data_IF_641820468732
#
_entry.id   IF_641820468732
#
_cell.length_a   1.000
_cell.length_b   1.000
_cell.length_c   1.000
_cell.angle_alpha   90.00
_cell.angle_beta   90.00
_cell.angle_gamma   90.00
#
_symmetry.space_group_name_H-M   'P 1'
#
loop_
_entity.id
_entity.type
_entity.pdbx_description
1 polymer ?
#
# COMPACT_ATOMS: atom_id res chain seq x y z
N UNK A 1 19.54 10.20 -40.99
CA UNK A 1 17.95 9.87 -40.04
C UNK A 1 18.97 10.83 -39.04
N UNK A 2 18.96 11.64 -38.39
CA UNK A 2 19.19 12.85 -37.51
C UNK A 2 18.32 12.16 -35.94
N UNK A 3 19.47 11.70 -35.96
CA UNK A 3 19.52 11.38 -34.15
C UNK A 3 19.35 12.80 -33.00
N UNK A 4 18.02 13.36 -33.06
CA UNK A 4 17.96 14.64 -32.57
C UNK A 4 18.04 13.87 -30.87
N UNK A 5 19.28 14.63 -30.41
CA UNK A 5 19.16 14.38 -29.20
C UNK A 5 18.27 15.49 -28.59
N UNK A 6 17.49 14.24 -28.17
CA UNK A 6 15.69 14.58 -27.17
C UNK A 6 16.85 15.43 -25.99
N UNK A 7 16.50 16.83 -25.67
CA UNK A 7 17.12 17.75 -24.46
C UNK A 7 16.49 16.49 -23.35
N UNK A 8 17.22 16.04 -22.53
CA UNK A 8 16.17 15.05 -21.50
C UNK A 8 15.70 16.02 -20.29
N UNK A 9 15.75 17.23 -20.22
CA UNK A 9 14.50 18.17 -19.50
C UNK A 9 13.50 18.99 -20.46
N UNK A 10 13.31 18.28 -21.85
CA UNK A 10 12.20 18.89 -22.40
C UNK A 10 10.59 17.71 -22.37
N UNK A 11 9.89 18.00 -22.25
CA UNK A 11 8.76 17.28 -22.61
C UNK A 11 8.51 16.32 -23.73
N UNK A 12 8.11 14.95 -23.46
CA UNK A 12 8.40 14.29 -24.78
C UNK A 12 7.30 14.80 -25.10
N UNK A 13 6.95 15.51 -26.84
CA UNK A 13 5.93 16.02 -27.39
C UNK A 13 5.22 15.31 -28.36
N UNK A 14 5.75 13.81 -28.80
CA UNK A 14 5.17 12.98 -29.46
C UNK A 14 5.22 11.49 -28.46
N UNK A 15 4.64 10.57 -28.38
CA UNK A 15 4.23 9.42 -27.84
C UNK A 15 3.65 8.30 -28.35
N UNK A 16 3.69 7.87 -28.64
CA UNK A 16 2.62 6.87 -29.55
C UNK A 16 3.27 5.35 -29.32
N UNK A 17 2.40 4.51 -28.36
CA UNK A 17 3.11 3.14 -27.92
C UNK A 17 2.02 2.03 -28.60
N UNK A 18 0.89 2.64 -29.14
CA UNK A 18 0.35 1.44 -30.02
C UNK A 18 1.05 1.30 -31.42
N UNK A 19 1.95 2.59 -31.86
CA UNK A 19 2.56 2.12 -33.40
C UNK A 19 3.93 1.06 -32.33
N UNK A 20 3.98 -0.19 -33.57
CA UNK A 20 4.79 -0.94 -33.58
C UNK A 20 6.45 -0.44 -33.50
N UNK A 21 6.58 0.34 -34.58
CA UNK A 21 7.99 0.64 -35.05
C UNK A 21 8.34 1.49 -33.77
N UNK A 22 7.97 2.27 -33.77
CA UNK A 22 7.85 3.31 -32.90
C UNK A 22 8.44 3.04 -31.10
N UNK A 23 7.38 1.89 -30.72
CA UNK A 23 7.56 1.40 -30.00
C UNK A 23 9.19 0.10 -29.84
N UNK A 24 9.03 -0.44 -31.05
CA UNK A 24 10.48 -1.16 -31.01
C UNK A 24 11.58 -0.17 -30.90
N UNK A 25 12.02 0.75 -31.52
CA UNK A 25 12.76 1.38 -31.82
C UNK A 25 12.92 2.58 -30.82
N UNK A 26 12.01 3.06 -29.87
CA UNK A 26 12.31 4.62 -29.09
C UNK A 26 11.32 3.54 -28.17
N UNK A 27 10.31 3.96 -27.84
CA UNK A 27 9.31 3.62 -26.57
C UNK A 27 9.75 2.25 -25.87
N UNK A 28 9.79 1.30 -26.38
CA UNK A 28 10.12 0.04 -25.08
C UNK A 28 11.13 0.85 -24.06
N UNK A 29 12.33 1.19 -24.53
CA UNK A 29 13.65 1.46 -23.63
C UNK A 29 13.40 2.56 -22.59
N UNK A 30 12.67 3.58 -23.43
CA UNK A 30 12.11 4.65 -22.73
C UNK A 30 11.16 4.52 -21.32
N UNK A 31 10.11 3.58 -21.41
CA UNK A 31 8.83 2.96 -20.55
C UNK A 31 10.02 2.44 -20.07
N UNK A 32 10.57 1.10 -19.87
CA UNK A 32 11.65 0.59 -19.08
C UNK A 32 12.11 1.36 -18.32
N UNK A 33 13.04 2.39 -18.66
CA UNK A 33 13.84 3.02 -17.66
C UNK A 33 12.82 4.12 -16.48
N UNK A 34 11.61 4.69 -17.34
CA UNK A 34 10.41 5.51 -15.77
C UNK A 34 10.22 3.97 -15.01
N UNK A 35 9.84 2.81 -15.60
CA UNK A 35 9.74 2.01 -14.66
C UNK A 35 10.68 1.58 -13.46
N UNK A 36 11.71 1.48 -14.34
CA UNK A 36 12.62 0.62 -13.26
C UNK A 36 13.07 2.17 -12.16
N UNK A 37 13.55 3.44 -12.66
CA UNK A 37 13.44 4.07 -11.63
C UNK A 37 12.14 4.56 -10.82
N UNK A 38 10.83 4.29 -11.31
CA UNK A 38 9.81 4.36 -10.73
C UNK A 38 9.47 3.73 -9.30
N UNK A 39 10.23 2.26 -9.38
CA UNK A 39 10.23 1.38 -8.83
C UNK A 39 10.56 1.60 -7.22
N UNK A 40 11.93 1.73 -7.33
CA UNK A 40 12.57 2.67 -5.73
C UNK A 40 12.07 3.79 -4.94
N UNK A 41 11.49 4.95 -5.85
CA UNK A 41 10.51 5.60 -5.40
C UNK A 41 9.87 5.16 -4.48
N UNK A 42 8.73 4.16 -5.35
CA UNK A 42 7.85 3.58 -5.11
C UNK A 42 7.89 2.63 -3.70
N UNK A 43 9.03 1.92 -3.68
CA UNK A 43 9.35 1.42 -2.79
C UNK A 43 9.61 2.14 -1.30
N UNK A 44 10.49 3.33 -1.88
CA UNK A 44 10.75 4.26 -0.51
C UNK A 44 9.47 4.58 0.29
N UNK A 45 8.61 5.09 -1.02
CA UNK A 45 7.58 5.42 -0.50
C UNK A 45 6.54 4.41 0.82
N UNK A 46 6.56 3.70 0.84
CA UNK A 46 6.31 2.40 1.05
C UNK A 46 6.96 2.10 2.41
N UNK A 47 8.46 2.52 2.32
CA UNK A 47 8.66 1.93 3.66
C UNK A 47 9.06 2.94 4.34
N UNK A 48 8.45 4.62 4.26
CA UNK A 48 8.35 5.58 5.01
C UNK A 48 7.04 5.26 5.74
N UNK A 49 5.69 5.00 5.02
CA UNK A 49 4.84 5.05 5.40
C UNK A 49 4.53 3.91 6.42
N UNK A 50 5.23 3.19 6.50
CA UNK A 50 5.00 2.12 7.73
C UNK A 50 6.55 2.03 8.80
N UNK A 51 7.06 2.55 8.77
CA UNK A 51 8.22 2.95 9.35
C UNK A 51 7.83 3.38 11.01
N UNK A 52 6.35 3.79 11.08
CA UNK A 52 5.74 3.90 12.79
C UNK A 52 5.63 2.28 13.78
N UNK A 53 5.31 1.16 12.43
CA UNK A 53 5.18 0.06 12.70
C UNK A 53 6.15 -0.58 13.71
N UNK A 54 7.40 -0.49 13.40
CA UNK A 54 8.48 -0.55 14.57
C UNK A 54 8.94 0.53 15.34
N UNK A 55 9.24 1.50 14.99
CA UNK A 55 9.12 2.41 15.97
C UNK A 55 8.24 2.49 17.30
N UNK A 56 7.00 2.29 17.36
CA UNK A 56 6.12 2.66 18.27
C UNK A 56 6.62 1.03 19.34
N UNK A 57 7.15 0.32 18.90
CA UNK A 57 7.46 -0.82 19.86
C UNK A 57 8.77 -0.78 20.60
N UNK A 58 9.38 0.43 20.07
CA UNK A 58 10.32 0.40 20.64
C UNK A 58 10.72 2.07 21.75
N UNK A 59 9.82 2.99 21.21
CA UNK A 59 9.29 3.92 22.10
C UNK A 59 9.47 3.73 23.75
N UNK A 60 8.56 2.76 24.34
CA UNK A 60 8.28 2.87 25.56
C UNK A 60 9.75 2.22 26.03
N UNK A 61 10.69 1.57 25.80
CA UNK A 61 12.04 1.38 26.39
C UNK A 61 12.83 2.37 26.57
N UNK A 62 12.58 3.13 25.88
CA UNK A 62 13.72 4.84 26.02
C UNK A 62 12.58 5.87 26.48
N UNK A 63 11.99 5.47 27.05
CA UNK A 63 11.12 6.82 28.12
C UNK A 63 9.74 6.99 27.25
N UNK A 64 9.40 7.03 26.29
CA UNK A 64 7.98 7.65 26.05
C UNK A 64 6.72 6.92 26.46
N UNK A 65 5.99 7.70 27.28
CA UNK A 65 5.22 7.10 28.69
C UNK A 65 3.92 7.16 27.20
N UNK A 66 3.66 7.41 26.34
CA UNK A 66 2.29 7.12 25.53
C UNK A 66 1.45 5.79 25.79
N UNK A 67 0.32 5.85 25.72
CA UNK A 67 -0.66 4.74 25.99
C UNK A 67 -1.01 3.71 24.81
N UNK A 68 -1.46 2.43 25.27
CA UNK A 68 -1.69 2.00 23.35
C UNK A 68 -2.53 2.02 22.65
N UNK A 69 -3.64 2.83 22.68
CA UNK A 69 -4.76 3.40 22.08
C UNK A 69 -3.64 4.66 21.22
N UNK A 70 -2.66 5.74 22.22
CA UNK A 70 -1.72 6.67 21.51
C UNK A 70 -1.04 5.84 20.25
N UNK A 71 -0.54 4.78 20.47
CA UNK A 71 0.70 4.04 19.67
C UNK A 71 0.07 3.58 18.80
N UNK A 72 -1.04 2.77 18.67
CA UNK A 72 -1.78 2.54 17.22
C UNK A 72 -2.45 3.50 16.42
N UNK A 73 -2.84 4.61 17.43
CA UNK A 73 -3.01 5.87 16.61
C UNK A 73 -1.43 6.37 15.81
N UNK A 74 -0.55 6.58 16.37
CA UNK A 74 0.67 6.93 15.34
C UNK A 74 0.53 5.95 14.06
N UNK A 75 0.36 4.61 14.19
CA UNK A 75 0.64 3.24 12.86
C UNK A 75 -0.29 3.36 11.77
N UNK A 76 -1.16 4.31 12.47
CA UNK A 76 -2.29 4.61 11.33
C UNK A 76 -2.76 5.45 11.17
N UNK A 77 -1.97 6.58 11.53
CA UNK A 77 -2.40 8.38 11.01
C UNK A 77 -1.28 8.42 9.52
N UNK A 78 -0.04 7.65 9.04
CA UNK A 78 0.45 7.90 8.06
C UNK A 78 -1.02 7.08 6.68
N UNK A 79 -1.73 6.11 7.16
CA UNK A 79 -2.66 5.49 6.31
C UNK A 79 -3.63 6.29 5.74
N UNK A 80 -3.73 7.13 6.90
CA UNK A 80 -5.01 8.25 7.06
C UNK A 80 -5.01 8.97 6.38
N UNK A 81 -3.74 9.91 6.43
CA UNK A 81 -3.03 11.18 5.73
C UNK A 81 -2.60 10.86 3.81
N UNK A 82 -2.04 9.63 3.76
CA UNK A 82 -1.50 9.07 2.62
C UNK A 82 -2.94 8.28 1.38
N UNK A 83 -4.17 7.65 2.28
CA UNK A 83 -5.28 7.31 1.77
C UNK A 83 -5.59 8.87 0.92
N UNK A 84 -5.89 9.71 1.90
CA UNK A 84 -6.19 10.81 1.41
C UNK A 84 -5.85 11.93 0.16
N UNK A 85 -4.55 11.76 0.45
CA UNK A 85 -3.84 12.06 -0.73
C UNK A 85 -3.57 11.59 -1.85
N UNK A 86 -3.86 10.03 -2.20
CA UNK A 86 -3.82 9.20 -3.19
C UNK A 86 -5.00 9.94 -3.93
N UNK A 87 -5.96 10.56 -3.58
CA UNK A 87 -6.59 10.84 -4.35
C UNK A 87 -6.64 12.44 -5.44
N UNK A 88 -5.52 13.03 -4.51
CA UNK A 88 -4.86 14.64 -5.27
C UNK A 88 -4.11 14.03 -6.01
N UNK A 89 -3.03 13.37 -5.56
CA UNK A 89 -1.98 12.64 -6.15
C UNK A 89 -1.97 12.15 -7.88
N UNK A 90 -3.18 11.47 -7.62
CA UNK A 90 -3.34 10.86 -9.26
C UNK A 90 -3.90 11.39 -10.37
N UNK A 91 -4.08 12.79 -10.12
CA UNK A 91 -3.90 14.01 -11.14
C UNK A 91 -2.72 14.56 -11.52
N UNK A 92 -1.18 14.51 -10.14
CA UNK A 92 -0.30 14.97 -10.43
C UNK A 92 0.81 14.99 -11.66
N UNK A 93 0.98 13.85 -11.70
CA UNK A 93 1.62 13.86 -13.16
C UNK A 93 0.81 14.19 -14.48
N UNK A 94 -0.29 14.37 -14.41
CA UNK A 94 -1.16 14.96 -15.24
C UNK A 94 -0.94 17.07 -15.48
N UNK A 95 -0.88 17.12 -14.09
CA UNK A 95 -0.74 18.70 -13.78
C UNK A 95 0.89 19.42 -14.10
N UNK A 96 1.59 18.16 -13.61
CA UNK A 96 3.28 18.94 -13.23
C UNK A 96 4.08 17.90 -14.35
N UNK A 97 4.00 17.47 -14.41
CA UNK A 97 4.72 15.98 -15.70
C UNK A 97 5.31 14.93 -14.53
N UNK A 98 5.26 13.55 -14.57
CA UNK A 98 5.30 12.19 -14.35
C UNK A 98 6.84 12.31 -13.30
N UNK A 99 7.87 12.92 -14.68
CA UNK A 99 9.37 13.08 -13.83
C UNK A 99 9.07 14.14 -12.66
N UNK A 100 8.68 14.94 -13.10
CA UNK A 100 8.96 16.31 -12.02
C UNK A 100 7.90 15.83 -10.73
N UNK A 101 6.66 15.24 -10.95
CA UNK A 101 6.16 15.16 -9.75
C UNK A 101 6.82 14.05 -8.93
N UNK A 102 7.36 13.25 -9.70
CA UNK A 102 7.47 11.51 -8.99
C UNK A 102 9.21 12.45 -7.90
N UNK A 103 9.82 13.32 -8.79
CA UNK A 103 10.57 13.79 -7.71
C UNK A 103 10.47 14.42 -6.98
N UNK A 104 9.74 15.16 -6.90
CA UNK A 104 9.46 16.36 -5.58
C UNK A 104 8.95 15.52 -4.67
N UNK A 105 7.65 14.46 -5.15
CA UNK A 105 6.92 13.28 -4.21
C UNK A 105 7.99 12.62 -3.39
N UNK A 106 8.79 12.17 -4.22
CA UNK A 106 9.92 11.44 -4.02
C UNK A 106 10.97 12.18 -2.61
N UNK A 107 11.48 13.45 -2.99
CA UNK A 107 12.05 14.04 -2.30
C UNK A 107 11.78 14.76 -0.58
N UNK A 108 10.21 14.68 -0.62
CA UNK A 108 9.07 15.14 0.15
C UNK A 108 9.36 14.10 1.61
N UNK A 109 9.71 12.72 0.95
CA UNK A 109 9.64 11.74 2.13
C UNK A 109 10.84 12.10 3.16
N UNK A 110 11.90 12.84 2.59
CA UNK A 110 12.90 13.21 3.69
C UNK A 110 12.56 14.05 4.54
N UNK A 111 11.23 14.83 4.91
CA UNK A 111 10.30 15.60 5.68
C UNK A 111 10.10 14.59 6.98
N UNK A 112 9.35 13.66 7.06
CA UNK A 112 9.10 12.89 7.80
C UNK A 112 10.17 12.01 7.96
N UNK A 113 11.09 11.80 7.40
CA UNK A 113 12.23 10.42 7.96
C UNK A 113 13.42 11.52 8.64
N UNK A 114 13.73 12.46 8.23
CA UNK A 114 14.36 13.42 9.11
C UNK A 114 14.02 13.91 10.51
N UNK A 115 12.47 14.09 10.19
CA UNK A 115 11.69 15.13 11.63
C UNK A 115 11.67 13.99 12.95
N UNK A 116 11.43 12.04 12.11
CA UNK A 116 11.11 11.71 12.90
C UNK A 116 12.59 11.11 13.91
N UNK A 117 13.89 11.20 12.77
CA UNK A 117 14.46 10.83 13.53
C UNK A 117 15.70 11.55 14.19
N UNK A 118 15.05 13.03 14.11
CA UNK A 118 15.19 13.97 15.87
C UNK A 118 14.27 13.98 16.85
N UNK A 119 13.21 13.54 16.26
CA UNK A 119 11.98 13.59 17.49
C UNK A 119 11.99 12.76 18.59
N UNK A 120 12.47 11.92 17.65
CA UNK A 120 12.76 10.53 19.12
C UNK A 120 14.01 10.45 19.69
N UNK A 121 15.07 11.03 19.83
CA UNK A 121 15.79 11.27 20.43
C UNK A 121 15.13 11.85 21.81
N UNK A 122 14.72 12.80 21.74
CA UNK A 122 13.88 13.04 22.87
C UNK A 122 12.44 12.43 23.68
N UNK A 123 13.08 11.89 24.76
CA UNK A 123 11.54 11.13 25.15
C UNK A 123 10.72 12.35 26.00
N UNK A 124 10.98 13.43 25.61
CA UNK A 124 9.95 14.68 26.06
C UNK A 124 9.08 15.02 24.91
N UNK A 125 9.27 14.68 24.01
CA UNK A 125 8.91 15.17 22.55
C UNK A 125 7.42 15.03 22.43
N UNK A 126 6.53 16.19 22.58
CA UNK A 126 5.05 15.82 22.80
C UNK A 126 3.98 15.40 22.09
N UNK A 127 3.34 14.59 22.44
CA UNK A 127 2.36 13.95 21.58
C UNK A 127 1.80 14.39 20.08
N UNK A 128 1.24 15.55 20.34
CA UNK A 128 1.38 16.50 19.11
C UNK A 128 2.37 16.42 17.71
N UNK A 129 3.18 16.34 18.66
CA UNK A 129 4.51 16.96 17.51
C UNK A 129 4.60 15.65 16.80
N UNK A 130 4.76 14.11 17.61
CA UNK A 130 4.70 12.83 17.20
C UNK A 130 3.20 12.94 16.14
N UNK A 131 2.19 13.24 16.08
CA UNK A 131 1.10 12.95 15.36
C UNK A 131 1.45 13.90 14.04
N UNK A 132 1.59 14.84 14.19
CA UNK A 132 2.24 15.80 13.03
C UNK A 132 2.81 14.87 12.19
N UNK A 133 4.23 14.64 12.69
CA UNK A 133 5.23 13.93 11.85
C UNK A 133 4.50 12.71 11.36
N UNK A 134 3.69 11.73 11.92
CA UNK A 134 2.86 10.57 11.66
C UNK A 134 1.86 10.99 10.30
N UNK A 135 1.51 11.88 10.47
CA UNK A 135 0.46 12.58 9.13
C UNK A 135 1.54 12.79 8.28
N UNK A 136 2.53 13.62 8.25
CA UNK A 136 3.40 14.05 7.20
C UNK A 136 4.18 12.96 6.68
N UNK A 137 4.23 11.64 7.36
CA UNK A 137 4.33 9.97 6.87
C UNK A 137 3.61 9.73 5.85
N UNK A 138 2.84 10.34 6.02
CA UNK A 138 1.54 9.93 4.34
C UNK A 138 1.68 10.40 3.11
N UNK A 139 2.77 11.42 2.73
CA UNK A 139 3.00 11.68 1.57
C UNK A 139 3.70 10.37 1.01
N UNK A 140 4.51 9.45 1.57
CA UNK A 140 4.83 8.36 1.23
C UNK A 140 3.88 7.57 0.41
N UNK A 141 2.72 7.15 1.40
CA UNK A 141 1.46 6.07 0.41
C UNK A 141 0.42 7.39 -0.44
N UNK A 142 0.52 8.03 -0.34
CA UNK A 142 0.34 9.04 -1.50
C UNK A 142 0.50 8.85 -3.22
N UNK A 143 1.89 8.27 -3.00
CA UNK A 143 2.98 8.03 -4.31
C UNK A 143 2.59 7.14 -5.09
N UNK A 144 1.80 5.97 -4.23
CA UNK A 144 1.17 4.90 -5.20
C UNK A 144 0.02 5.50 -5.99
N UNK A 145 -0.88 6.41 -6.09
CA UNK A 145 -1.32 6.95 -7.12
C UNK A 145 -0.94 7.35 -8.23
N UNK A 146 0.35 8.26 -8.01
CA UNK A 146 0.55 8.93 -9.36
C UNK A 146 1.34 8.43 -9.95
N UNK A 147 2.03 7.12 -8.55
CA UNK A 147 3.34 6.33 -9.91
C UNK A 147 2.43 5.19 -10.37
N UNK A 148 1.21 4.81 -10.43
CA UNK A 148 0.76 4.07 -11.21
C UNK A 148 0.33 4.93 -12.76
N UNK A 149 -0.53 5.98 -12.05
CA UNK A 149 -0.97 7.09 -13.19
C UNK A 149 0.24 6.74 -14.33
N UNK A 150 1.20 7.43 -13.96
CA UNK A 150 2.28 8.28 -14.76
C UNK A 150 2.52 6.40 -15.46
N UNK A 151 3.07 5.78 -14.65
CA UNK A 151 3.65 4.48 -15.86
C UNK A 151 3.00 4.37 -16.47
N UNK A 152 1.56 3.91 -15.99
CA UNK A 152 0.33 3.68 -17.09
C UNK A 152 0.20 4.49 -18.40
N UNK A 153 0.97 5.91 -18.67
CA UNK A 153 1.17 6.42 -19.97
C UNK A 153 1.77 6.42 -20.78
N UNK A 154 3.47 5.37 -19.99
CA UNK A 154 4.60 5.12 -20.88
C UNK A 154 4.13 3.74 -21.87
N UNK A 155 3.39 2.41 -21.13
CA UNK A 155 2.97 1.69 -22.02
C UNK A 155 1.94 1.05 -22.48
N UNK A 156 2.04 0.32 -23.51
CA UNK A 156 0.95 0.25 -24.79
C UNK A 156 -0.21 -0.51 -24.26
N UNK A 157 -1.80 -0.85 -23.98
CA UNK A 157 -2.85 -1.08 -23.43
C UNK A 157 -2.30 -2.97 -23.56
N UNK A 158 -1.54 -3.07 -24.41
CA UNK A 158 -1.13 -4.87 -23.93
C UNK A 158 -0.15 -5.17 -22.86
N UNK A 159 0.82 -4.32 -23.08
CA UNK A 159 1.91 -4.08 -21.63
C UNK A 159 1.90 -3.23 -20.58
N UNK A 160 0.23 -2.27 -20.54
CA UNK A 160 0.32 -1.87 -19.06
C UNK A 160 -0.29 -2.73 -17.84
N UNK A 161 -0.80 -3.21 -17.95
CA UNK A 161 -1.46 -4.32 -16.84
C UNK A 161 -0.21 -4.67 -16.24
N UNK A 162 0.77 -5.30 -16.86
CA UNK A 162 2.01 -5.86 -16.57
C UNK A 162 2.88 -4.81 -16.06
N UNK A 163 3.12 -3.37 -16.52
CA UNK A 163 4.24 -2.57 -16.18
C UNK A 163 3.35 -2.39 -14.98
N UNK A 164 2.20 -1.53 -14.84
CA UNK A 164 1.69 -2.17 -13.50
C UNK A 164 1.52 -2.62 -12.18
N UNK A 165 1.24 -3.83 -12.49
CA UNK A 165 1.33 -4.88 -11.46
C UNK A 165 3.03 -4.93 -11.35
N UNK A 166 3.92 -5.06 -12.05
CA UNK A 166 5.49 -4.96 -11.41
C UNK A 166 5.78 -3.77 -10.91
N UNK A 167 5.60 -2.60 -11.18
CA UNK A 167 5.69 -1.03 -10.46
C UNK A 167 4.82 -1.41 -9.23
N UNK A 168 3.84 -1.66 -8.48
CA UNK A 168 2.93 -1.92 -7.74
C UNK A 168 3.23 -3.00 -7.14
N UNK A 169 3.91 -4.46 -7.21
CA UNK A 169 4.36 -5.27 -6.77
C UNK A 169 5.84 -5.16 -5.88
N UNK A 170 6.65 -4.39 -6.79
CA UNK A 170 7.77 -4.12 -6.30
C UNK A 170 7.90 -3.26 -5.52
N UNK A 171 7.13 -2.35 -5.54
CA UNK A 171 6.88 -1.13 -4.57
C UNK A 171 6.22 -1.72 -3.27
N UNK A 172 5.29 -2.47 -3.83
CA UNK A 172 4.44 -2.78 -1.99
C UNK A 172 5.72 -3.59 -1.14
N UNK A 173 6.98 -4.22 -1.94
CA UNK A 173 7.87 -5.11 -1.00
C UNK A 173 8.31 -3.57 0.34
N UNK A 174 8.59 -2.79 -0.34
CA UNK A 174 8.67 -1.49 0.34
C UNK A 174 8.67 -1.63 2.22
N UNK A 175 7.18 -2.31 2.37
CA UNK A 175 6.42 -2.37 3.34
C UNK A 175 7.36 -3.57 4.23
N UNK A 176 7.82 -4.72 3.46
CA UNK A 176 8.57 -5.55 3.82
C UNK A 176 10.02 -5.55 4.49
N UNK A 177 10.49 -4.49 3.54
CA UNK A 177 11.97 -3.90 3.65
C UNK A 177 12.15 -3.28 4.76
N UNK A 178 10.99 -2.37 5.03
CA UNK A 178 11.32 -1.02 6.08
C UNK A 178 11.31 -2.08 7.41
N UNK A 179 10.34 -3.04 7.26
CA UNK A 179 10.12 -4.25 9.08
C UNK A 179 11.71 -4.61 8.61
N UNK A 180 12.01 -5.11 7.84
CA UNK A 180 13.66 -6.26 7.61
C UNK A 180 14.53 -5.08 8.05
N UNK A 181 14.83 -3.82 7.33
CA UNK A 181 15.65 -3.19 7.89
C UNK A 181 15.74 -2.38 9.13
N UNK A 182 14.75 -1.73 8.96
CA UNK A 182 14.57 -1.37 10.23
C UNK A 182 15.20 -1.83 11.85
N UNK A 183 14.79 -2.55 12.35
CA UNK A 183 15.01 -3.33 13.47
C UNK A 183 16.66 -3.53 13.54
N UNK A 184 17.54 -3.80 11.86
CA UNK A 184 18.99 -3.82 12.06
C UNK A 184 19.42 -2.43 12.44
N UNK A 185 18.89 -1.77 11.59
CA UNK A 185 19.67 -0.28 11.20
C UNK A 185 19.48 0.39 12.85
N UNK A 186 18.30 0.27 13.95
CA UNK A 186 18.27 0.73 15.27
C UNK A 186 19.51 0.01 16.20
N UNK A 187 19.71 -1.14 15.96
CA UNK A 187 20.83 -1.92 16.52
C UNK A 187 22.02 -1.78 16.77
N UNK A 188 21.94 -0.99 15.78
CA UNK A 188 23.66 -0.52 15.44
C UNK A 188 23.85 1.06 15.15
N UNK A 189 25.54 1.84 15.13
CA UNK A 189 25.68 3.29 14.64
C UNK A 189 26.04 3.11 13.92
N UNK A 190 25.15 2.96 13.02
CA UNK A 190 25.66 2.85 11.50
C UNK A 190 25.63 3.81 10.79
N UNK A 191 25.25 5.33 11.34
CA UNK A 191 26.09 6.39 11.04
C UNK A 191 27.17 7.36 11.76
N UNK A 192 27.35 7.01 12.60
CA UNK A 192 28.41 6.98 13.31
C UNK A 192 28.15 8.11 14.40
N UNK A 193 29.13 9.31 14.69
CA UNK A 193 29.02 10.42 15.05
C UNK A 193 27.89 11.04 14.81
N UNK A 194 27.79 11.01 12.83
CA UNK A 194 26.18 11.89 12.66
C UNK A 194 25.31 11.21 13.16
N UNK A 195 24.89 10.24 13.62
CA UNK A 195 23.91 9.46 13.92
C UNK A 195 23.53 9.80 15.14
N UNK A 196 24.20 10.52 15.46
CA UNK A 196 23.52 11.11 17.44
C UNK A 196 24.18 9.88 18.26
N UNK A 197 23.76 10.21 19.59
CA UNK A 197 23.89 8.69 20.56
C UNK A 197 23.40 8.11 20.77
N UNK A 198 23.11 6.73 21.16
CA UNK A 198 22.13 5.87 21.44
C UNK A 198 21.59 6.39 22.73
N UNK A 199 20.13 5.88 22.55
CA UNK A 199 19.46 5.75 24.15
C UNK A 199 19.69 4.33 24.62
N UNK A 200 19.88 4.42 25.92
CA UNK A 200 19.76 2.84 26.71
C UNK A 200 18.93 2.80 27.01
N UNK A 201 18.12 1.53 27.15
CA UNK A 201 17.43 0.57 28.12
C UNK A 201 17.92 -0.68 28.37
N UNK A 202 17.22 -1.07 29.93
CA UNK A 202 17.69 -2.37 30.54
C UNK A 202 16.48 -3.15 30.28
N UNK A 203 16.57 -4.46 29.75
CA UNK A 203 15.87 -5.49 29.55
C UNK A 203 16.77 -7.25 30.29
N UNK A 204 15.93 -7.40 31.01
CA UNK A 204 16.28 -8.78 31.39
C UNK A 204 17.72 -8.52 32.73
N UNK A 205 17.77 -7.27 33.18
CA UNK A 205 19.13 -7.04 33.88
C UNK A 205 20.53 -6.48 32.89
N UNK A 206 20.22 -6.65 31.74
CA UNK A 206 21.20 -6.08 30.90
C UNK A 206 21.16 -5.14 30.38
N UNK A 207 22.04 -4.04 29.87
CA UNK A 207 21.86 -2.82 29.43
C UNK A 207 21.56 -2.93 27.96
N UNK A 208 21.66 -2.09 26.99
CA UNK A 208 21.20 -2.55 25.70
C UNK A 208 21.07 -0.93 25.20
N UNK A 209 21.85 -0.97 23.92
CA UNK A 209 21.69 0.76 23.19
C UNK A 209 20.92 0.33 21.95
N UNK A 210 20.44 1.60 21.74
CA UNK A 210 19.11 1.19 20.34
C UNK A 210 19.42 3.01 19.98
N UNK A 211 19.93 3.02 18.47
CA UNK A 211 19.76 4.38 18.11
C UNK A 211 18.35 4.50 17.08
N UNK A 212 17.05 4.71 18.21
CA UNK A 212 16.15 4.38 17.33
C UNK A 212 15.97 5.85 15.97
N UNK A 213 16.54 6.61 15.87
CA UNK A 213 16.62 7.98 15.03
C UNK A 213 17.38 7.27 14.22
N UNK A 214 17.95 6.38 13.64
CA UNK A 214 18.38 5.32 12.78
C UNK A 214 17.00 5.00 11.77
N UNK A 215 15.75 4.49 12.44
CA UNK A 215 14.68 4.16 11.90
C UNK A 215 14.29 5.17 10.55
N UNK A 216 14.50 6.54 10.82
CA UNK A 216 13.83 7.36 9.69
C UNK A 216 15.07 7.68 9.13
N UNK A 217 16.67 8.07 9.70
CA UNK A 217 18.16 8.56 9.22
C UNK A 217 18.26 7.19 8.05
N UNK A 218 18.17 6.21 8.42
CA UNK A 218 18.45 4.84 7.14
C UNK A 218 17.92 5.40 5.80
N UNK A 219 17.05 6.13 5.90
CA UNK A 219 16.32 5.88 4.40
C UNK A 219 16.74 7.02 3.56
N UNK A 220 17.52 8.14 4.38
CA UNK A 220 17.92 9.46 4.19
C UNK A 220 18.70 9.45 2.37
N UNK A 221 19.68 8.47 2.33
CA UNK A 221 20.86 8.98 1.37
C UNK A 221 19.94 7.61 0.54
N UNK A 222 18.77 7.19 0.40
CA UNK A 222 18.06 6.15 -0.79
C UNK A 222 16.69 7.31 -1.47
N UNK A 223 16.47 8.02 -0.47
CA UNK A 223 15.69 9.00 -0.87
C UNK A 223 16.33 10.08 -1.75
N UNK A 224 17.47 10.38 -1.04
CA UNK A 224 18.45 11.71 -2.28
C UNK A 224 19.01 10.80 -3.43
N UNK A 225 18.96 9.71 -3.39
CA UNK A 225 19.73 8.86 -4.78
C UNK A 225 18.59 8.73 -5.58
N UNK A 226 17.29 8.22 -5.10
CA UNK A 226 16.07 8.17 -5.70
C UNK A 226 15.69 9.41 -6.57
N UNK A 227 15.81 10.26 -5.62
CA UNK A 227 15.13 11.52 -6.26
C UNK A 227 15.94 12.00 -7.47
N UNK A 228 17.49 11.68 -7.37
CA UNK A 228 18.21 12.26 -8.39
C UNK A 228 18.22 11.63 -9.53
N UNK A 229 18.11 10.31 -9.65
CA UNK A 229 17.54 8.96 -10.13
C UNK A 229 16.60 9.80 -11.57
N UNK A 230 15.25 10.08 -10.35
CA UNK A 230 13.99 10.21 -10.87
C UNK A 230 14.48 11.67 -11.69
N UNK A 231 14.76 12.62 -11.12
CA UNK A 231 14.77 13.99 -12.31
C UNK A 231 15.88 13.91 -13.13
N UNK A 232 17.08 13.15 -13.16
CA UNK A 232 17.69 13.14 -14.69
C UNK A 232 17.42 11.51 -15.32
N UNK A 233 16.97 10.63 -14.99
CA UNK A 233 16.31 9.62 -15.53
C UNK A 233 14.51 9.45 -15.85
N UNK A 234 13.79 10.18 -16.00
CA UNK A 234 12.45 10.31 -16.03
C UNK A 234 12.47 11.07 -16.77
N UNK A 235 11.14 10.99 -17.83
CA UNK A 235 10.67 12.05 -18.40
C UNK A 235 9.10 11.96 -18.19
N UNK A 236 8.72 13.42 -18.70
CA UNK A 236 7.94 14.22 -18.80
C UNK A 236 6.86 13.97 -20.26
N UNK A 237 6.31 13.47 -20.22
CA UNK A 237 4.97 13.76 -21.47
C UNK A 237 3.53 14.29 -21.49
N UNK A 238 4.06 15.57 -22.51
CA UNK A 238 3.45 16.58 -22.87
C UNK A 238 1.81 16.25 -23.18
N UNK A 239 1.35 15.34 -23.63
CA UNK A 239 -0.20 14.71 -23.96
C UNK A 239 -0.26 14.13 -23.16
N UNK A 240 -0.15 13.85 -21.71
CA UNK A 240 -0.43 13.17 -20.48
C UNK A 240 -1.69 14.26 -19.71
N UNK A 241 -2.84 14.07 -20.47
CA UNK A 241 -3.54 15.10 -19.70
C UNK A 241 -5.02 14.31 -19.21
N UNK A 242 -5.48 14.32 -18.03
CA UNK A 242 -6.38 13.77 -17.72
C UNK A 242 -7.74 14.39 -17.25
N UNK A 243 -9.02 14.79 -17.92
CA UNK A 243 -10.03 15.81 -17.27
C UNK A 243 -10.22 14.71 -16.18
N UNK A 244 -10.41 15.79 -14.65
CA UNK A 244 -11.27 15.30 -13.64
C UNK A 244 -12.77 14.98 -13.67
N UNK A 245 -13.61 15.88 -14.64
CA UNK A 245 -14.77 15.93 -15.11
C UNK A 245 -15.41 14.63 -15.55
N UNK A 246 -14.19 13.94 -16.30
CA UNK A 246 -14.99 12.61 -17.16
C UNK A 246 -14.39 11.49 -16.08
N UNK A 247 -13.61 11.58 -14.94
CA UNK A 247 -13.19 11.19 -13.93
C UNK A 247 -14.62 10.82 -13.23
N UNK A 248 -14.76 11.61 -12.92
CA UNK A 248 -16.29 12.26 -11.85
C UNK A 248 -17.55 10.65 -12.23
N UNK A 249 -17.83 10.23 -13.44
CA UNK A 249 -18.52 9.02 -13.59
C UNK A 249 -18.82 7.67 -13.46
N UNK A 250 -17.21 7.47 -12.22
CA UNK A 250 -17.46 6.29 -11.62
C UNK A 250 -18.23 6.37 -10.43
N UNK A 251 -18.43 7.38 -9.69
CA UNK A 251 -19.37 7.55 -8.41
C UNK A 251 -20.65 7.65 -8.60
N UNK A 252 -21.09 7.35 -9.39
CA UNK A 252 -22.78 7.15 -9.83
C UNK A 252 -23.09 5.28 -10.38
N UNK A 253 -21.88 4.97 -10.39
CA UNK A 253 -21.69 3.34 -10.54
C UNK A 253 -21.56 2.57 -9.35
N UNK A 254 -22.83 1.93 -8.76
CA UNK A 254 -22.94 0.85 -7.47
C UNK A 254 -21.58 -0.14 -7.35
N UNK A 255 -21.33 -0.50 -8.72
CA UNK A 255 -20.21 -1.59 -8.74
C UNK A 255 -18.68 -0.78 -8.52
N UNK A 256 -18.37 0.60 -8.40
CA UNK A 256 -17.63 1.23 -7.86
C UNK A 256 -17.57 1.09 -6.46
N UNK A 257 -18.25 1.23 -5.71
CA UNK A 257 -18.36 1.20 -4.54
C UNK A 257 -18.58 -0.40 -3.72
N UNK A 258 -19.34 -1.29 -4.23
CA UNK A 258 -19.05 -2.63 -4.40
C UNK A 258 -17.74 -2.82 -4.55
N UNK A 259 -16.73 -2.48 -5.29
CA UNK A 259 -15.59 -2.76 -5.57
C UNK A 259 -14.49 -2.07 -4.48
N UNK A 260 -15.09 -0.41 -3.99
CA UNK A 260 -14.23 -0.19 -2.77
C UNK A 260 -14.42 -1.22 -1.74
N UNK A 261 -15.45 -1.85 -1.56
CA UNK A 261 -15.50 -2.72 -0.24
C UNK A 261 -14.69 -3.76 0.01
N UNK A 262 -15.11 -4.59 -1.22
CA UNK A 262 -13.94 -5.76 -1.45
C UNK A 262 -12.73 -5.59 -1.07
N UNK A 263 -11.70 -4.69 -2.16
CA UNK A 263 -10.76 -3.80 -1.83
C UNK A 263 -10.36 -3.21 -1.11
N UNK A 264 -11.12 -3.10 0.31
CA UNK A 264 -11.25 -2.74 1.41
C UNK A 264 -10.73 -3.80 2.15
N UNK A 265 -11.39 -4.62 1.72
CA UNK A 265 -11.20 -6.16 2.61
C UNK A 265 -10.15 -6.43 2.26
N UNK A 266 -9.59 -6.97 1.12
CA UNK A 266 -7.67 -6.87 0.89
C UNK A 266 -6.97 -6.73 1.04
N UNK A 267 -6.41 -5.51 0.16
CA UNK A 267 -5.75 -4.44 0.33
C UNK A 267 -5.48 -3.79 1.41
N UNK A 268 -6.44 -3.40 2.16
CA UNK A 268 -6.68 -2.61 2.99
C UNK A 268 -6.76 -3.69 4.45
N UNK A 269 -6.70 -5.04 3.93
CA UNK A 269 -6.21 -6.11 5.69
C UNK A 269 -5.06 -6.08 4.98
N UNK A 270 -4.47 -6.49 4.04
CA UNK A 270 -2.51 -5.95 3.94
C UNK A 270 -1.65 -5.15 4.98
N UNK A 271 -2.66 -3.86 4.55
CA UNK A 271 -1.67 -2.82 4.46
C UNK A 271 -1.91 -2.29 5.91
N UNK A 272 -3.19 -3.06 6.41
CA UNK A 272 -3.88 -2.56 8.13
C UNK A 272 -3.17 -3.41 8.38
N UNK A 273 -3.16 -4.34 8.28
CA UNK A 273 -2.17 -6.00 9.77
C UNK A 273 -0.57 -5.42 9.21
N UNK A 274 -0.12 -4.63 8.20
CA UNK A 274 1.55 -4.07 7.92
C UNK A 274 1.65 -3.20 8.89
N UNK A 275 0.55 -2.14 9.19
CA UNK A 275 0.60 -1.42 10.11
C UNK A 275 0.20 -1.93 11.47
N UNK A 276 0.14 -2.89 11.85
CA UNK A 276 -0.93 -3.08 13.27
C UNK A 276 -0.04 -4.44 14.05
N UNK A 277 0.51 -5.38 13.26
CA UNK A 277 0.51 -6.23 13.69
C UNK A 277 1.92 -6.63 14.32
N UNK A 278 2.91 -5.97 14.14
CA UNK A 278 3.96 -5.79 15.24
C UNK A 278 3.26 -5.56 16.66
N UNK A 279 2.52 -4.68 16.49
CA UNK A 279 2.36 -3.68 18.26
C UNK A 279 0.84 -4.60 18.41
N UNK A 280 -0.11 -5.43 17.58
CA UNK A 280 -0.58 -6.10 18.16
C UNK A 280 -0.10 -7.61 18.97
N UNK A 281 0.78 -8.33 18.06
CA UNK A 281 1.67 -9.39 18.72
C UNK A 281 2.55 -8.69 20.14
N UNK A 282 2.89 -7.67 20.07
CA UNK A 282 3.56 -7.17 21.34
C UNK A 282 2.59 -7.17 22.25
N UNK A 283 1.98 -6.81 21.94
CA UNK A 283 0.87 -6.26 23.34
C UNK A 283 -0.24 -7.71 23.61
N UNK A 284 -0.25 -8.25 23.07
CA UNK A 284 -1.04 -9.85 23.06
C UNK A 284 -0.14 -10.93 24.02
N UNK A 285 1.23 -10.95 23.41
CA UNK A 285 2.39 -11.67 23.75
C UNK A 285 3.43 -11.27 23.99
N UNK A 286 3.74 -10.34 25.15
CA UNK A 286 4.91 -9.37 25.76
C UNK A 286 6.06 -10.11 25.73
N UNK A 287 6.68 -11.39 25.81
CA UNK A 287 7.21 -12.57 26.21
C UNK A 287 8.12 -12.38 24.60
N UNK A 288 7.63 -12.45 23.47
CA UNK A 288 7.99 -12.84 22.12
C UNK A 288 8.60 -11.30 21.54
N UNK A 289 9.46 -11.42 21.09
CA UNK A 289 10.07 -10.21 20.62
C UNK A 289 9.91 -10.45 18.87
N UNK A 290 9.17 -9.92 18.42
CA UNK A 290 8.57 -10.00 17.39
C UNK A 290 9.30 -9.64 16.17
N UNK A 291 10.00 -8.42 16.23
CA UNK A 291 10.60 -7.38 15.74
C UNK A 291 11.44 -8.39 14.26
N UNK A 292 11.97 -9.28 14.94
CA UNK A 292 13.55 -10.05 14.15
C UNK A 292 12.14 -11.23 12.89
N UNK A 293 11.03 -10.90 12.74
CA UNK A 293 10.04 -11.91 11.81
C UNK A 293 8.89 -11.10 11.11
N UNK A 294 8.48 -9.72 12.15
CA UNK A 294 7.09 -9.13 11.53
C UNK A 294 7.12 -8.95 9.99
N UNK A 295 8.08 -8.74 9.33
CA UNK A 295 8.42 -8.71 7.57
C UNK A 295 8.21 -9.96 7.14
N UNK A 296 8.08 -11.08 7.69
CA UNK A 296 7.34 -12.06 6.50
C UNK A 296 6.23 -11.84 5.93
N UNK A 297 5.09 -11.45 7.03
CA UNK A 297 3.37 -11.22 6.49
C UNK A 297 3.92 -10.44 4.89
N UNK A 298 3.90 -9.13 5.45
CA UNK A 298 3.79 -8.32 4.48
C UNK A 298 4.99 -8.53 3.16
N UNK A 299 5.80 -9.47 3.15
CA UNK A 299 6.65 -10.35 2.19
C UNK A 299 5.81 -10.97 1.46
N UNK A 300 5.23 -11.89 2.14
CA UNK A 300 4.24 -13.14 1.80
C UNK A 300 3.49 -12.26 0.43
N UNK A 301 2.34 -11.46 1.18
CA UNK A 301 1.27 -10.73 0.97
C UNK A 301 2.19 -10.31 -0.50
N UNK A 302 3.32 -9.04 -0.47
CA UNK A 302 3.31 -8.80 -1.93
C UNK A 302 3.98 -9.39 -2.75
N UNK A 303 4.54 -10.66 -2.89
CA UNK A 303 5.15 -11.60 -3.53
C UNK A 303 4.11 -12.62 -4.28
N UNK A 304 2.88 -12.97 -3.16
CA UNK A 304 1.95 -13.72 -3.85
C UNK A 304 0.92 -13.32 -5.01
N UNK A 305 0.64 -11.76 -4.66
CA UNK A 305 -0.42 -10.85 -5.45
C UNK A 305 -0.11 -11.05 -6.86
N UNK A 306 0.86 -11.16 -7.46
CA UNK A 306 0.95 -11.97 -8.90
C UNK A 306 -0.02 -12.91 -9.18
N UNK A 307 0.78 -14.06 -8.35
CA UNK A 307 -0.29 -15.04 -8.64
C UNK A 307 -1.63 -14.73 -8.43
N UNK A 308 -2.05 -14.26 -7.55
CA UNK A 308 -3.74 -14.46 -7.30
C UNK A 308 -4.07 -13.38 -8.65
N UNK A 309 -3.64 -12.76 -9.56
CA UNK A 309 -4.03 -11.73 -10.77
C UNK A 309 -4.20 -13.23 -11.53
N UNK A 310 -2.90 -13.78 -11.54
CA UNK A 310 -3.23 -14.89 -12.71
C UNK A 310 -4.05 -15.95 -12.76
N UNK A 311 -4.21 -16.44 -11.32
CA UNK A 311 -4.86 -17.42 -10.89
C UNK A 311 -6.41 -16.93 -11.51
N UNK A 312 -6.44 -15.97 -11.03
CA UNK A 312 -8.09 -15.04 -11.37
C UNK A 312 -8.34 -14.62 -13.02
N UNK A 313 -7.04 -14.68 -13.84
CA UNK A 313 -7.49 -14.81 -15.21
C UNK A 313 -7.80 -16.03 -15.68
N UNK A 314 -7.50 -17.51 -15.16
CA UNK A 314 -7.71 -18.66 -15.59
C UNK A 314 -9.14 -19.26 -14.89
N UNK A 315 -9.29 -19.10 -13.73
CA UNK A 315 -10.77 -19.33 -12.69
C UNK A 315 -11.67 -18.42 -13.22
N UNK A 316 -11.61 -17.06 -13.22
CA UNK A 316 -12.48 -15.93 -12.96
C UNK A 316 -12.27 -15.01 -11.25
N UNK A 317 -11.46 -13.79 -11.61
CA UNK A 317 -12.12 -13.07 -10.35
C UNK A 317 -12.60 -12.93 -9.19
N UNK A 318 -13.96 -13.17 -9.63
CA UNK A 318 -15.15 -13.31 -8.54
C UNK A 318 -14.83 -14.72 -7.74
N UNK A 319 -14.85 -15.38 -8.54
CA UNK A 319 -13.99 -17.41 -7.92
C UNK A 319 -13.48 -16.60 -6.63
N UNK A 320 -12.09 -16.47 -7.37
CA UNK A 320 -10.99 -16.51 -6.39
C UNK A 320 -11.32 -15.58 -5.10
N UNK A 321 -11.76 -14.25 -5.16
CA UNK A 321 -11.87 -13.56 -3.87
C UNK A 321 -13.00 -14.33 -2.99
N UNK A 322 -13.92 -14.48 -3.36
CA UNK A 322 -15.00 -15.49 -2.76
C UNK A 322 -14.61 -16.70 -1.90
N UNK A 323 -13.88 -17.14 -2.49
CA UNK A 323 -13.01 -18.15 -1.99
C UNK A 323 -11.72 -17.70 -1.06
N UNK A 324 -11.03 -16.64 -1.35
CA UNK A 324 -9.97 -15.94 0.17
C UNK A 324 -11.07 -15.25 0.64
N UNK A 325 -11.95 -14.65 0.60
CA UNK A 325 -12.59 -13.97 2.03
C UNK A 325 -12.98 -15.64 2.59
N UNK A 326 -13.43 -16.43 2.20
CA UNK A 326 -13.88 -17.60 2.87
C UNK A 326 -12.74 -17.89 4.12
N UNK A 327 -11.88 -18.21 3.69
CA UNK A 327 -10.52 -18.64 3.90
C UNK A 327 -9.96 -17.68 4.81
N UNK A 328 -10.44 -16.19 4.70
CA UNK A 328 -9.98 -15.47 5.21
C UNK A 328 -10.65 -15.51 6.58
N UNK A 329 -12.29 -16.23 6.63
CA UNK A 329 -12.58 -16.12 7.90
C UNK A 329 -12.48 -17.12 9.19
N UNK A 330 -11.98 -18.12 7.97
CA UNK A 330 -11.06 -19.91 8.87
C UNK A 330 -9.86 -19.34 9.12
N UNK A 331 -8.81 -18.35 8.85
CA UNK A 331 -7.79 -17.87 9.14
C UNK A 331 -8.22 -16.99 10.41
N UNK A 332 -9.19 -16.26 10.54
CA UNK A 332 -9.23 -14.63 11.67
C UNK A 332 -9.99 -16.10 12.92
N UNK A 333 -10.76 -16.64 12.35
CA UNK A 333 -11.15 -17.78 13.89
C UNK A 333 -10.06 -18.83 14.25
N UNK A 334 -9.31 -19.05 13.32
CA UNK A 334 -8.14 -19.39 13.86
C UNK A 334 -7.37 -18.74 14.70
N UNK A 335 -6.61 -17.39 14.85
CA UNK A 335 -6.25 -16.61 14.79
C UNK A 335 -6.83 -15.89 16.54
N UNK A 336 -8.14 -16.35 16.28
CA UNK A 336 -9.12 -15.59 17.90
C UNK A 336 -8.44 -17.23 18.95
N UNK A 337 -8.94 -18.37 18.17
CA UNK A 337 -8.61 -19.65 19.42
C UNK A 337 -7.47 -19.68 19.82
N UNK A 338 -6.20 -18.82 19.36
CA UNK A 338 -4.86 -18.95 19.64
C UNK A 338 -4.41 -17.69 20.47
N UNK A 339 -5.96 -16.65 20.72
CA UNK A 339 -4.88 -15.63 21.54
C UNK A 339 -4.72 -15.90 23.56
N UNK A 340 -4.19 -14.98 23.82
CA UNK A 340 -4.48 -15.30 25.51
C UNK A 340 -5.96 -15.01 25.75
N UNK A 341 -6.29 -16.08 26.94
CA UNK A 341 -7.68 -15.65 27.59
C UNK A 341 -7.25 -16.06 29.15
N UNK A 342 -8.35 -16.13 29.82
CA UNK A 342 -8.34 -16.44 31.03
C UNK A 342 -7.88 -18.00 31.71
N UNK A 343 -7.82 -18.58 30.77
CA UNK A 343 -7.79 -20.37 30.36
C UNK A 343 -6.26 -20.48 30.26
N UNK A 344 -5.57 -19.41 29.95
CA UNK A 344 -4.06 -19.80 29.63
C UNK A 344 -3.92 -18.59 28.46
N UNK A 345 -1.96 -18.64 28.86
CA UNK A 345 -1.68 -18.10 27.84
C UNK A 345 -1.63 -17.69 26.40
N UNK A 346 -2.23 -18.21 25.58
CA UNK A 346 -2.77 -18.54 23.92
C UNK A 346 -1.39 -19.13 23.71
N UNK A 347 -1.51 -19.34 22.12
CA UNK A 347 -0.47 -20.12 21.78
C UNK A 347 -0.30 -18.62 20.06
N UNK A 348 1.32 -17.93 20.70
CA UNK A 348 1.82 -17.32 19.74
C UNK A 348 1.98 -18.37 18.11
N UNK A 349 2.69 -19.15 18.19
CA UNK A 349 3.04 -19.71 16.84
C UNK A 349 2.05 -20.25 16.12
N UNK A 350 0.77 -20.53 16.78
CA UNK A 350 -0.73 -20.24 16.18
C UNK A 350 -1.21 -19.19 15.69
N UNK A 351 -1.52 -18.42 16.69
CA UNK A 351 -1.53 -16.59 16.32
C UNK A 351 -0.63 -16.22 15.26
N UNK A 352 0.81 -16.35 14.85
CA UNK A 352 1.94 -15.79 14.00
C UNK A 352 1.03 -16.39 12.77
N UNK A 353 1.08 -18.41 12.33
CA UNK A 353 0.59 -18.61 11.57
C UNK A 353 -0.62 -18.23 11.14
N UNK A 354 -1.57 -17.88 11.79
CA UNK A 354 -2.83 -17.27 11.14
C UNK A 354 -2.94 -16.34 10.89
N UNK A 355 -2.24 -15.46 10.92
CA UNK A 355 -1.25 -13.85 10.12
C UNK A 355 -0.96 -14.51 9.30
N UNK A 356 -0.23 -15.18 8.81
CA UNK A 356 0.93 -15.06 8.04
C UNK A 356 -0.39 -15.75 7.06
N UNK A 357 -1.29 -16.49 7.09
CA UNK A 357 -2.14 -16.95 6.18
C UNK A 357 -3.28 -15.92 5.85
N UNK A 358 -3.23 -15.10 6.87
CA UNK A 358 -4.02 -13.81 6.21
C UNK A 358 -3.58 -13.15 5.26
N UNK A 359 -2.35 -12.74 5.70
CA UNK A 359 -1.24 -11.87 4.90
C UNK A 359 -1.58 -12.39 3.01
N UNK A 360 -0.93 -14.17 3.31
CA UNK A 360 -1.47 -15.04 1.87
C UNK A 360 -2.44 -14.40 0.85
N UNK A 361 -3.56 -14.67 1.92
CA UNK A 361 -4.87 -14.10 1.20
C UNK A 361 -5.27 -13.13 1.03
N UNK A 362 -5.02 -12.09 1.46
CA UNK A 362 -4.82 -10.65 1.49
C UNK A 362 -4.11 -10.27 0.18
N UNK A 363 -2.83 -11.19 0.09
CA UNK A 363 -2.14 -10.48 -1.33
C UNK A 363 -2.78 -11.50 -2.41
N UNK A 364 -3.11 -12.03 -2.20
CA UNK A 364 -3.83 -13.17 -3.33
C UNK A 364 -5.27 -12.85 -3.75
N UNK A 365 -5.98 -11.68 -2.68
CA UNK A 365 -7.19 -11.21 -2.56
C UNK A 365 -7.43 -9.89 -3.50
N UNK A 366 -5.77 -9.49 -3.21
CA UNK A 366 -5.59 -7.92 -4.01
C UNK A 366 -4.97 -8.17 -5.21
N UNK A 367 -4.99 -9.22 -5.53
CA UNK A 367 -4.14 -9.54 -7.13
C UNK A 367 -5.98 -9.80 -8.09
N UNK A 368 -6.75 -10.70 -7.29
CA UNK A 368 -7.92 -11.04 -8.23
C UNK A 368 -8.83 -10.05 -7.48
N UNK A 369 -8.84 -9.35 -7.16
CA UNK A 369 -10.19 -7.71 -6.75
C UNK A 369 -9.55 -6.85 -8.12
N UNK A 370 -8.24 -6.37 -7.70
CA UNK A 370 -7.54 -5.91 -8.74
C UNK A 370 -8.05 -5.91 -9.93
N UNK A 371 -7.97 -7.27 -10.49
CA UNK A 371 -8.32 -8.09 -11.87
C UNK A 371 -9.61 -7.72 -12.34
N UNK A 372 -10.61 -7.71 -11.26
CA UNK A 372 -11.90 -7.50 -11.19
C UNK A 372 -12.24 -6.33 -11.91
N UNK A 373 -11.83 -5.01 -12.07
CA UNK A 373 -12.08 -3.71 -11.79
C UNK A 373 -12.26 -3.41 -13.27
N UNK A 374 -11.30 -4.06 -14.20
CA UNK A 374 -11.46 -3.69 -15.62
C UNK A 374 -12.63 -4.41 -16.33
N UNK A 375 -12.94 -5.83 -15.99
CA UNK A 375 -13.79 -6.19 -16.58
C UNK A 375 -15.07 -5.84 -16.01
N UNK A 376 -15.45 -5.56 -14.97
CA UNK A 376 -16.33 -4.85 -14.81
C UNK A 376 -17.07 -3.73 -14.95
N UNK A 377 -15.84 -2.84 -15.13
CA UNK A 377 -16.54 -1.62 -15.83
C UNK A 377 -16.47 -1.56 -17.22
N UNK A 378 -15.75 -2.62 -18.48
CA UNK A 378 -15.86 -2.41 -19.54
C UNK A 378 -17.22 -2.61 -19.71
N UNK A 379 -18.15 -4.64 -19.06
CA UNK A 379 -19.08 -4.90 -19.02
C UNK A 379 -20.37 -3.74 -18.48
N UNK A 380 -20.00 -2.76 -17.82
CA UNK A 380 -21.01 -1.96 -17.22
C UNK A 380 -21.35 -0.51 -18.57
N UNK A 381 -20.10 -0.78 -19.23
CA UNK A 381 -19.73 0.27 -20.20
C UNK A 381 -20.75 -0.17 -21.75
N UNK A 382 -20.46 -1.63 -21.67
CA UNK A 382 -21.31 -2.77 -22.98
C UNK A 382 -22.84 -2.33 -23.06
N UNK A 383 -23.05 -3.06 -21.75
CA UNK A 383 -24.49 -3.21 -21.25
C UNK A 383 -25.49 -1.49 -21.38
N UNK A 384 -25.02 -0.44 -20.90
CA UNK A 384 -25.27 0.58 -21.27
C UNK A 384 -24.90 0.60 -22.92
N UNK A 385 -24.11 0.56 -23.68
CA UNK A 385 -24.49 0.69 -25.37
C UNK A 385 -25.43 0.28 -26.02
N UNK A 386 -25.42 -0.95 -25.16
CA UNK A 386 -26.33 -1.99 -25.97
C UNK A 386 -27.81 -1.29 -25.54
N UNK A 387 -28.68 -1.12 -24.53
CA UNK A 387 -29.48 -0.30 -24.49
C UNK A 387 -29.77 0.90 -24.78
N UNK A 388 -28.67 1.82 -25.32
CA UNK A 388 -28.87 2.76 -25.33
C UNK A 388 -28.97 2.85 -27.50
N UNK A 389 -28.63 1.18 -27.87
CA UNK A 389 -28.47 1.38 -29.09
C UNK A 389 -27.08 1.98 -29.72
N UNK A 390 -26.14 2.27 -29.06
CA UNK A 390 -24.64 2.37 -29.49
C UNK A 390 -23.92 1.60 -29.31
N UNK A 391 -22.65 2.17 -31.05
CA UNK A 391 -21.63 0.89 -30.82
C UNK A 391 -21.02 0.45 -29.57
N UNK A 392 -21.22 -0.95 -29.50
CA UNK A 392 -20.18 -1.88 -28.30
C UNK A 392 -18.96 -1.66 -28.39
N UNK A 393 -17.87 -1.78 -30.02
CA UNK A 393 -16.53 -1.21 -29.61
C UNK A 393 -16.64 0.22 -28.91
N UNK A 394 -17.01 1.43 -29.01
CA UNK A 394 -16.75 2.17 -28.72
C UNK A 394 -16.92 2.53 -27.59
N UNK A 395 -17.96 1.50 -26.77
CA UNK A 395 -17.94 1.14 -25.09
C UNK A 395 -17.30 0.73 -24.58
N UNK A 396 -16.52 -0.40 -25.40
CA UNK A 396 -15.55 -0.94 -24.71
C UNK A 396 -14.29 -0.03 -23.98
N UNK A 397 -13.71 0.97 -25.05
CA UNK A 397 -12.97 2.37 -25.06
C UNK A 397 -13.27 2.82 -23.44
N UNK A 398 -14.38 3.52 -24.01
CA UNK A 398 -14.72 4.20 -22.41
C UNK A 398 -14.96 3.50 -21.38
N UNK A 399 -15.05 2.21 -20.85
CA UNK A 399 -15.15 1.20 -19.99
C UNK A 399 -14.09 0.93 -19.56
N UNK A 400 -12.74 0.70 -20.43
CA UNK A 400 -11.19 1.08 -20.12
C UNK A 400 -10.75 2.08 -19.66
N UNK A 401 -10.72 3.45 -19.54
CA UNK A 401 -11.29 4.70 -19.03
C UNK A 401 -11.57 5.15 -17.93
N UNK A 402 -13.11 4.42 -17.72
CA UNK A 402 -13.46 4.78 -17.05
C UNK A 402 -13.01 3.55 -15.20
N UNK A 403 -12.62 2.19 -16.04
CA UNK A 403 -11.75 1.54 -15.05
C UNK A 403 -10.41 1.76 -14.39
N UNK A 404 -9.84 2.33 -15.73
CA UNK A 404 -8.32 3.32 -15.09
C UNK A 404 -8.98 4.43 -13.42
N UNK A 405 -9.98 5.34 -13.78
CA UNK A 405 -10.18 6.05 -12.76
C UNK A 405 -10.95 5.43 -11.68
N UNK A 406 -12.04 4.39 -11.95
CA UNK A 406 -11.75 3.80 -10.79
C UNK A 406 -10.77 2.77 -9.90
N UNK A 407 -10.21 2.26 -10.63
CA UNK A 407 -8.78 1.78 -10.03
C UNK A 407 -7.89 2.33 -8.91
N UNK A 408 -8.21 4.12 -9.37
CA UNK A 408 -7.25 4.82 -8.88
C UNK A 408 -8.24 5.24 -7.54
N UNK A 409 -9.55 5.29 -7.70
CA UNK A 409 -10.33 5.81 -6.24
C UNK A 409 -10.21 4.35 -5.48
N UNK A 410 -10.73 3.34 -5.97
CA UNK A 410 -10.56 1.87 -5.35
C UNK A 410 -9.66 1.66 -4.30
N UNK A 411 -8.45 2.11 -5.03
CA UNK A 411 -6.91 2.23 -3.95
C UNK A 411 -6.82 2.93 -3.29
N UNK A 412 -7.71 3.95 -3.60
CA UNK A 412 -7.83 5.39 -2.34
C UNK A 412 -8.66 4.40 -1.26
N UNK A 413 -9.44 4.29 -1.37
CA UNK A 413 -10.65 3.92 -0.31
C UNK A 413 -10.37 2.68 0.12
N UNK A 414 -9.42 1.55 -0.57
CA UNK A 414 -8.80 0.52 0.03
C UNK A 414 -7.42 0.56 0.86
N UNK A 415 -6.38 1.84 0.89
CA UNK A 415 -5.60 2.01 1.53
C UNK A 415 -6.25 2.64 2.82
N UNK A 416 -7.39 3.15 3.44
CA UNK A 416 -7.89 3.57 4.51
C UNK A 416 -8.19 2.40 5.87
N UNK A 417 -8.28 0.76 5.05
CA UNK A 417 -7.88 0.20 6.16
C UNK A 417 -6.35 -0.23 6.59
N UNK A 418 -5.45 0.28 6.19
CA UNK A 418 -4.01 0.78 7.01
C UNK A 418 -4.70 2.03 8.42
N UNK A 419 -5.38 2.45 8.21
CA UNK A 419 -5.92 3.69 9.37
C UNK A 419 -6.70 2.76 10.01
N UNK A 420 -8.14 2.42 9.42
CA UNK A 420 -8.79 1.36 10.40
C UNK A 420 -8.70 0.43 11.19
N UNK A 421 -8.00 -0.42 10.57
CA UNK A 421 -7.17 -1.93 11.47
C UNK A 421 -6.55 -1.18 12.30
N UNK A 422 -5.90 -0.63 12.47
CA UNK A 422 -5.00 -0.22 13.98
C UNK A 422 -5.83 0.41 14.55
N UNK A 423 -6.86 1.06 14.43
CA UNK A 423 -7.44 2.19 14.76
C UNK A 423 -8.32 1.09 15.63
N UNK A 424 -9.11 0.01 15.00
CA UNK A 424 -9.77 -0.65 15.68
C UNK A 424 -9.56 -1.56 16.52
N UNK A 425 -7.74 -2.10 16.36
CA UNK A 425 -7.29 -2.38 17.75
C UNK A 425 -7.04 -1.64 18.57
N UNK A 426 -6.29 -0.30 18.86
CA UNK A 426 -6.34 0.62 19.53
C UNK A 426 -7.70 0.86 20.35
N UNK A 427 -9.21 1.23 19.65
CA UNK A 427 -9.78 1.09 20.19
C UNK A 427 -10.79 -0.08 21.25
N UNK A 428 -10.21 -1.23 20.83
CA UNK A 428 -10.71 -2.52 21.41
C UNK A 428 -9.67 -2.74 22.85
N UNK A 429 -8.49 -2.35 22.38
CA UNK A 429 -7.82 -2.14 23.67
C UNK A 429 -7.90 -1.36 25.05
N UNK A 430 -8.46 -0.21 24.37
CA UNK A 430 -9.12 0.61 25.31
C UNK A 430 -10.06 0.54 25.95
N UNK A 431 -11.11 0.28 25.30
CA UNK A 431 -12.24 -0.06 25.27
C UNK A 431 -12.38 -1.27 26.54
N UNK A 432 -11.75 -2.49 26.19
CA UNK A 432 -12.60 -3.98 26.52
C UNK A 432 -10.81 -4.71 27.42
N UNK A 433 -9.97 -3.97 27.22
CA UNK A 433 -8.54 -4.21 27.31
C UNK A 433 -8.05 -5.63 26.55
N UNK A 434 -8.38 -5.74 25.56
CA UNK A 434 -8.50 -6.98 24.59
C UNK A 434 -8.66 -7.05 23.24
N UNK A 435 -7.93 -7.26 22.35
CA UNK A 435 -8.00 -7.37 20.97
C UNK A 435 -8.99 -8.02 20.30
N UNK A 436 -10.04 -9.23 20.87
CA UNK A 436 -10.38 -9.93 20.69
C UNK A 436 -12.02 -9.00 19.51
N UNK A 437 -12.27 -8.15 20.42
CA UNK A 437 -13.75 -7.08 20.04
C UNK A 437 -13.03 -6.97 18.47
N UNK A 438 -12.00 -5.98 18.23
CA UNK A 438 -11.53 -6.15 16.92
C UNK A 438 -11.33 -6.77 15.83
N UNK A 439 -11.03 -8.13 16.43
CA UNK A 439 -11.15 -9.54 15.34
C UNK A 439 -12.56 -9.80 15.03
N UNK A 440 -13.26 -9.78 16.06
CA UNK A 440 -14.49 -10.17 15.97
C UNK A 440 -15.55 -8.75 14.78
N UNK A 441 -15.00 -8.28 14.89
CA UNK A 441 -15.79 -7.02 13.67
C UNK A 441 -15.20 -6.92 12.85
N UNK A 442 -13.55 -7.45 12.22
CA UNK A 442 -12.79 -7.80 11.43
C UNK A 442 -13.53 -8.88 10.43
N UNK A 443 -13.85 -10.11 11.36
CA UNK A 443 -14.66 -11.95 11.19
C UNK A 443 -16.01 -11.32 10.32
N UNK A 444 -16.98 -10.42 11.02
CA UNK A 444 -18.40 -9.71 9.95
C UNK A 444 -18.14 -9.00 9.35
N UNK A 445 -16.79 -7.85 9.06
CA UNK A 445 -16.41 -7.49 7.96
C UNK A 445 -16.16 -8.23 6.55
N UNK A 446 -15.59 -9.31 7.33
CA UNK A 446 -15.08 -10.50 5.68
C UNK A 446 -16.68 -11.53 5.61
N UNK A 447 -17.56 -11.63 6.66
CA UNK A 447 -17.97 -12.11 6.27
C UNK A 447 -19.26 -11.21 5.23
N UNK A 448 -19.37 -10.12 5.34
CA UNK A 448 -20.16 -9.36 4.33
C UNK A 448 -19.47 -9.03 3.23
N UNK A 449 -18.23 -9.15 3.08
CA UNK A 449 -17.46 -9.07 1.63
C UNK A 449 -17.94 -10.63 0.77
N UNK A 450 -17.81 -11.74 1.07
CA UNK A 450 -18.61 -13.05 1.18
C UNK A 450 -19.49 -13.04 0.19
N UNK A 451 -20.72 -11.93 1.55
CA UNK A 451 -21.75 -12.40 0.41
C UNK A 451 -22.44 -11.42 -0.46
N UNK A 452 -21.46 -9.89 0.08
CA UNK A 452 -21.57 -9.13 -1.22
C UNK A 452 -21.08 -9.75 -2.83
N UNK A 453 -19.79 -10.40 -2.59
CA UNK A 453 -19.09 -11.20 -3.92
C UNK A 453 -19.82 -12.32 -4.72
N UNK A 454 -20.43 -13.07 -3.38
CA UNK A 454 -21.30 -14.11 -3.93
C UNK A 454 -22.48 -13.57 -4.69
N UNK A 455 -23.57 -12.61 -4.45
CA UNK A 455 -25.05 -12.09 -4.88
C UNK A 455 -24.22 -11.41 -5.86
N UNK A 456 -23.31 -10.44 -5.90
CA UNK A 456 -22.98 -9.71 -7.48
C UNK A 456 -22.36 -10.19 -8.21
N UNK A 457 -21.29 -10.82 -8.18
CA UNK A 457 -20.46 -11.16 -8.74
C UNK A 457 -20.00 -12.93 -9.23
N UNK A 458 -20.06 -13.94 -7.95
CA UNK A 458 -19.72 -15.05 -8.41
C UNK A 458 -20.91 -16.20 -8.24
N UNK A 459 -22.39 -16.09 -7.88
CA UNK A 459 -23.72 -16.54 -8.23
C UNK A 459 -23.59 -16.98 -10.15
N UNK A 460 -23.59 -18.17 -10.15
CA UNK A 460 -24.40 -18.85 -11.45
C UNK A 460 -25.39 -17.99 -12.09
N UNK A 461 -26.32 -17.17 -11.01
CA UNK A 461 -27.04 -16.06 -11.30
C UNK A 461 -26.94 -14.15 -11.10
N UNK A 462 -25.04 -14.71 -11.08
CA UNK A 462 -24.88 -13.06 -10.47
C UNK A 462 -25.23 -12.15 -11.74
N UNK A 463 -25.43 -10.88 -11.16
CA UNK A 463 -25.90 -9.56 -12.06
C UNK A 463 -24.31 -9.30 -13.00
N UNK A 464 -23.19 -9.12 -12.44
CA UNK A 464 -22.52 -9.05 -13.13
C UNK A 464 -21.13 -10.06 -13.21
N UNK A 465 -21.31 -11.35 -14.15
CA UNK A 465 -20.11 -12.79 -13.88
C UNK A 465 -19.04 -11.90 -14.14
N UNK A 466 -17.79 -12.14 -13.25
CA UNK A 466 -16.01 -12.12 -13.71
C UNK A 466 -14.96 -12.79 -13.20
#
# INVERSE_FOLDING_TARGET
>A
MTTSTLNPRAPITHWDPEDAEFWRTTGASVARRNLWISIPCLLLAFSISVMWSIVVLKMPLIGFSYSKDQLFLLTALPMLSGATLRIFYSFMPAMFGGRTWTTLSTASLLIPAIWLGYAVQDPTTSYPTMLCIALVTGLGSGNFASSMANIAYFFPKRQKGAANGMNAGLGNLGVSVAQFVMPLAISAGVFGALGGEPSTYVQDGVTHQIWLQNAGFIWVPFIIVSSIAAWFGMNDLADAKSSIAEQAVIFRRPDNWLMCWLYLGTFGSFIGYSSAFALLSKTQFPSVDVTAFVFIGPLIGALIRPVGGWVSDKVGGARVTFWVFVLMIVAMLSALSCLPSARGAGNFAGFFSSFMALFLLAGVGNGSTYRMIPTIFIACAQREARQQGRAVESAAADGVRQSAAAAGFISAIGAYGGFLIPQLFGWSMKAYGQAEIALYILLAFYISCVFLCWVRYASQGARMPC
#
